data_IF_287236737967
#
_entry.id   IF_287236737967
#
_cell.length_a   1.000
_cell.length_b   1.000
_cell.length_c   1.000
_cell.angle_alpha   90.00
_cell.angle_beta   90.00
_cell.angle_gamma   90.00
#
_symmetry.space_group_name_H-M   'P 1'
#
loop_
_entity.id
_entity.type
_entity.pdbx_description
1 polymer ?
#
# COMPACT_ATOMS: atom_id res chain seq x y z
N UNK A 1 5.93 -7.78 11.52
CA UNK A 1 5.74 -7.46 9.63
C UNK A 1 4.94 -6.25 9.62
N UNK A 2 4.74 -5.09 9.46
CA UNK A 2 3.94 -4.07 9.17
C UNK A 2 3.13 -3.75 8.30
N UNK A 3 1.79 -3.36 8.49
CA UNK A 3 0.75 -3.84 7.71
C UNK A 3 1.08 -2.63 6.37
N UNK A 4 1.18 -0.97 7.15
CA UNK A 4 1.35 0.07 6.73
C UNK A 4 2.87 -0.11 5.48
N UNK A 5 3.66 -0.99 5.62
CA UNK A 5 4.69 -1.39 4.80
C UNK A 5 4.12 -2.15 3.71
N UNK A 6 3.37 -3.11 4.15
CA UNK A 6 2.60 -4.19 2.75
C UNK A 6 1.94 -3.42 2.22
N UNK A 7 1.26 -2.14 2.91
CA UNK A 7 0.28 -1.79 1.98
C UNK A 7 0.92 -0.54 1.17
N UNK A 8 1.56 0.32 1.54
CA UNK A 8 2.26 1.29 0.63
C UNK A 8 3.70 0.23 -0.13
N UNK A 9 3.93 -0.96 -0.30
CA UNK A 9 4.68 -2.15 -1.22
C UNK A 9 3.12 -2.05 -2.45
N UNK A 10 1.95 -2.51 -2.19
CA UNK A 10 0.87 -2.29 -3.03
C UNK A 10 1.02 -0.94 -4.31
N UNK A 11 0.86 -0.24 -3.27
CA UNK A 11 0.87 1.53 -3.81
C UNK A 11 2.10 1.47 -4.78
N UNK A 12 3.34 1.43 -4.76
CA UNK A 12 4.38 1.66 -5.18
C UNK A 12 4.25 0.59 -6.53
N UNK A 13 3.75 -0.70 -6.62
CA UNK A 13 3.74 -1.82 -7.43
C UNK A 13 3.11 -1.57 -8.19
N UNK A 14 1.46 -1.13 -8.23
CA UNK A 14 0.60 -0.80 -8.53
C UNK A 14 0.16 0.74 -9.40
N UNK A 15 0.43 1.98 -8.38
CA UNK A 15 0.55 2.97 -9.17
C UNK A 15 1.79 3.51 -9.31
N UNK A 16 3.04 3.56 -8.74
CA UNK A 16 4.03 4.26 -8.77
C UNK A 16 5.00 3.76 -9.61
N UNK A 17 5.16 2.36 -9.72
CA UNK A 17 6.46 2.21 -10.28
C UNK A 17 6.71 2.40 -11.81
N UNK A 18 5.85 2.58 -13.03
CA UNK A 18 5.85 2.97 -14.06
C UNK A 18 4.76 4.42 -14.15
N UNK A 19 4.38 5.13 -13.70
CA UNK A 19 4.11 6.04 -13.38
C UNK A 19 4.82 7.65 -13.88
N UNK A 20 4.18 8.47 -15.05
CA UNK A 20 4.87 9.80 -14.96
C UNK A 20 3.57 10.79 -15.06
N UNK A 21 4.14 11.93 -14.09
CA UNK A 21 3.00 12.73 -13.71
C UNK A 21 3.11 14.22 -14.23
N UNK A 22 2.14 14.49 -14.30
CA UNK A 22 2.52 15.93 -15.33
C UNK A 22 2.84 16.99 -14.02
N UNK A 23 2.25 16.87 -12.88
CA UNK A 23 2.40 17.71 -11.78
C UNK A 23 2.17 16.65 -10.54
N UNK A 24 2.82 17.57 -9.61
CA UNK A 24 2.23 16.73 -8.04
C UNK A 24 0.54 16.97 -7.84
N UNK A 25 -0.28 17.58 -8.24
CA UNK A 25 -1.44 18.05 -8.08
C UNK A 25 -2.33 16.70 -9.09
N UNK A 26 -1.28 16.17 -9.70
CA UNK A 26 -1.94 14.98 -10.83
C UNK A 26 -1.37 13.78 -10.46
N UNK A 27 -0.28 13.66 -9.24
CA UNK A 27 0.07 12.75 -8.37
C UNK A 27 -0.79 12.55 -7.12
N UNK A 28 -1.08 13.61 -6.51
CA UNK A 28 -2.22 13.45 -5.83
C UNK A 28 -3.64 13.15 -5.83
N UNK A 29 -3.85 13.70 -7.21
CA UNK A 29 -5.45 13.12 -7.20
C UNK A 29 -5.32 11.70 -7.87
N UNK A 30 -4.50 11.06 -8.36
CA UNK A 30 -4.28 9.61 -8.60
C UNK A 30 -4.20 8.78 -7.35
N UNK A 31 -3.36 9.46 -6.89
CA UNK A 31 -3.33 8.98 -5.56
C UNK A 31 -4.48 8.89 -4.46
N UNK A 32 -4.89 9.56 -4.20
CA UNK A 32 -6.47 9.80 -3.86
C UNK A 32 -7.53 8.51 -4.66
N UNK A 33 -7.27 8.84 -5.91
CA UNK A 33 -8.45 7.91 -6.51
C UNK A 33 -7.79 6.56 -6.79
N UNK A 34 -6.54 5.89 -6.27
CA UNK A 34 -6.24 4.93 -6.09
C UNK A 34 -6.61 4.31 -4.51
N UNK A 35 -6.73 5.01 -3.47
CA UNK A 35 -7.10 4.54 -2.52
C UNK A 35 -8.66 4.07 -2.39
N UNK A 36 -9.44 5.24 -2.86
CA UNK A 36 -10.76 4.93 -2.61
C UNK A 36 -11.24 3.76 -3.94
N UNK A 37 -10.54 3.54 -5.25
CA UNK A 37 -10.65 2.37 -5.46
C UNK A 37 -10.39 1.04 -5.06
N UNK A 38 -9.13 0.86 -4.30
CA UNK A 38 -8.88 0.25 -3.61
C UNK A 38 -9.79 -0.24 -2.32
N UNK A 39 -10.12 0.35 -1.44
CA UNK A 39 -11.00 0.29 -0.79
C UNK A 39 -12.22 -0.16 -0.94
N UNK A 40 -12.58 -0.26 -2.35
CA UNK A 40 -14.14 -0.32 -2.64
C UNK A 40 -13.75 -2.16 -3.56
N UNK A 41 -12.69 -2.36 -3.90
CA UNK A 41 -12.49 -3.27 -5.06
C UNK A 41 -11.20 -4.32 -4.48
N UNK A 42 -10.47 -3.97 -3.60
CA UNK A 42 -9.25 -5.12 -3.23
C UNK A 42 -9.25 -5.27 -1.70
N UNK A 43 -9.90 -4.60 -1.05
CA UNK A 43 -9.54 -4.15 0.33
C UNK A 43 -9.96 -5.76 1.19
N UNK A 44 -8.66 -6.56 1.35
CA UNK A 44 -8.71 -7.85 2.42
C UNK A 44 -7.81 -7.65 3.60
N UNK A 45 -8.58 -8.50 4.55
CA UNK A 45 -7.25 -8.32 5.53
C UNK A 45 -5.88 -8.84 5.11
N UNK A 46 -5.08 -8.29 6.00
CA UNK A 46 -3.08 -8.66 5.75
C UNK A 46 -3.44 -9.87 6.37
N UNK A 47 -2.47 -10.79 5.60
CA UNK A 47 -2.17 -11.62 6.58
C UNK A 47 -0.66 -11.30 7.34
N UNK A 48 -1.12 -11.50 8.65
CA UNK A 48 -0.56 -11.17 9.93
C UNK A 48 0.87 -12.58 9.42
N UNK A 49 2.28 -12.39 9.33
CA UNK A 49 3.51 -12.93 9.41
C UNK A 49 4.03 -12.32 10.80
N UNK A 50 3.30 -12.16 12.08
CA UNK A 50 4.31 -12.23 12.74
C UNK A 50 4.63 -13.21 13.89
N UNK A 51 5.63 -13.82 13.31
CA UNK A 51 6.71 -15.40 13.83
C UNK A 51 7.34 -14.53 15.19
N UNK A 52 6.41 -14.90 16.02
CA UNK A 52 7.32 -14.16 17.79
C UNK A 52 8.08 -14.92 17.62
N UNK A 53 9.51 -13.99 17.52
CA UNK A 53 10.84 -14.95 18.71
C UNK A 53 9.99 -14.85 19.67
N UNK A 54 10.08 -15.78 20.13
CA UNK A 54 10.06 -16.05 21.86
C UNK A 54 11.61 -15.15 22.39
N UNK A 55 10.78 -13.89 23.42
CA UNK A 55 12.24 -13.59 24.30
C UNK A 55 12.23 -14.95 24.87
N UNK A 56 13.09 -15.75 25.03
CA UNK A 56 13.63 -16.59 26.37
C UNK A 56 14.59 -16.02 27.05
N UNK A 57 13.64 -16.21 28.29
CA UNK A 57 13.81 -15.33 29.58
C UNK A 57 15.52 -16.42 30.15
#
# INVERSE_FOLDING_TARGET
MNQVEIWFSILVRKLLRRASFASINDLNAKVLAFVEYFNKTMAKPFKWTYRGKALTI
#
